data_IF_110148391589
#
_entry.id   IF_110148391589
#
_cell.length_a   1.000
_cell.length_b   1.000
_cell.length_c   1.000
_cell.angle_alpha   90.00
_cell.angle_beta   90.00
_cell.angle_gamma   90.00
#
_symmetry.space_group_name_H-M   'P 1'
#
loop_
_entity.id
_entity.type
_entity.pdbx_description
1 polymer ?
#
# COMPACT_ATOMS: atom_id res chain seq x y z
N UNK A 1 5.39 -5.54 34.14
CA UNK A 1 4.06 -6.08 33.47
C UNK A 1 3.93 -7.09 32.42
N UNK A 2 2.75 -7.81 33.39
CA UNK A 2 3.04 -9.38 32.10
C UNK A 2 2.38 -9.40 31.23
N UNK A 3 2.36 -9.87 29.92
CA UNK A 3 1.67 -9.98 28.75
C UNK A 3 1.43 -11.32 28.56
N UNK A 4 -0.18 -11.59 28.67
CA UNK A 4 -0.33 -13.23 28.60
C UNK A 4 -0.09 -13.75 27.23
N UNK A 5 0.11 -15.11 26.96
CA UNK A 5 0.38 -15.60 25.28
C UNK A 5 -1.26 -15.23 24.53
N UNK A 6 -2.23 -15.53 25.32
CA UNK A 6 -3.15 -15.30 24.49
C UNK A 6 -3.58 -14.13 24.39
N UNK A 7 -3.35 -13.02 25.10
CA UNK A 7 -3.07 -11.83 24.17
C UNK A 7 -2.32 -10.76 23.61
N UNK A 8 -1.47 -12.00 22.79
CA UNK A 8 0.15 -11.86 21.67
C UNK A 8 -1.32 -11.88 20.18
N UNK A 9 -0.93 -10.83 19.37
CA UNK A 9 -1.36 -11.01 18.20
C UNK A 9 -0.37 -11.70 17.36
N UNK A 10 1.05 -11.61 17.58
CA UNK A 10 2.45 -11.93 17.06
C UNK A 10 2.99 -12.62 18.00
N UNK A 11 3.76 -13.18 17.67
CA UNK A 11 5.71 -13.72 18.51
C UNK A 11 6.25 -12.75 19.20
N UNK A 12 6.48 -12.30 20.38
CA UNK A 12 7.26 -11.43 20.99
C UNK A 12 8.20 -11.58 21.24
N UNK A 13 9.65 -11.51 21.14
CA UNK A 13 10.84 -11.12 21.29
C UNK A 13 10.81 -10.04 22.62
N UNK A 14 12.51 -10.83 23.41
CA UNK A 14 13.16 -9.57 23.93
C UNK A 14 13.68 -8.35 22.68
N UNK A 15 13.13 -7.30 23.09
CA UNK A 15 13.61 -5.66 22.69
C UNK A 15 12.59 -5.37 21.55
N UNK A 16 11.45 -5.96 21.11
CA UNK A 16 9.88 -5.79 20.71
C UNK A 16 9.58 -5.03 21.13
N UNK A 17 8.64 -3.85 20.78
CA UNK A 17 7.85 -2.65 20.91
C UNK A 17 6.80 -3.06 20.24
N UNK A 18 5.39 -2.94 20.88
CA UNK A 18 4.17 -2.80 20.45
C UNK A 18 2.83 -1.80 20.90
N UNK A 19 1.68 -1.82 20.57
CA UNK A 19 0.99 -0.76 21.12
C UNK A 19 0.52 -1.71 21.91
N UNK A 20 -0.18 -1.76 23.18
CA UNK A 20 -0.58 -2.58 24.06
C UNK A 20 -2.02 -2.01 24.76
N UNK A 21 -2.82 -2.01 25.29
CA UNK A 21 -3.87 -2.05 26.46
C UNK A 21 -3.49 -2.54 27.81
N UNK A 22 -3.90 -2.04 28.31
CA UNK A 22 -3.65 -2.29 29.69
C UNK A 22 -4.84 -2.39 30.48
N UNK A 23 -4.99 -3.81 31.42
CA UNK A 23 -5.91 -3.92 31.80
C UNK A 23 -5.72 -5.17 33.42
N UNK A 24 -6.91 -5.21 33.65
CA UNK A 24 -6.63 -5.55 35.32
C UNK A 24 -7.26 -6.87 35.32
N UNK A 25 -6.94 -8.37 35.28
CA UNK A 25 -7.26 -9.82 35.43
C UNK A 25 -8.27 -10.01 36.44
N UNK A 26 -8.51 -11.12 36.51
CA UNK A 26 -9.46 -11.80 37.30
C UNK A 26 -9.17 -11.90 38.98
N UNK A 27 -7.34 -12.16 38.98
CA UNK A 27 -6.70 -11.96 40.30
C UNK A 27 -6.16 -10.72 40.74
N UNK A 28 -6.72 -9.51 40.09
CA UNK A 28 -6.31 -8.14 40.39
C UNK A 28 -5.15 -7.64 39.90
N UNK A 29 -4.47 -8.35 38.90
CA UNK A 29 -2.44 -8.29 38.65
C UNK A 29 -3.22 -7.41 36.90
N UNK A 30 -2.64 -5.99 37.05
CA UNK A 30 -2.20 -5.56 36.17
C UNK A 30 -1.68 -6.61 34.81
N UNK A 31 -1.60 -6.47 33.65
CA UNK A 31 -1.34 -7.03 32.50
C UNK A 31 -1.49 -6.38 31.34
N UNK A 32 -1.02 -6.61 30.17
CA UNK A 32 -0.94 -6.28 29.17
C UNK A 32 -1.98 -7.18 28.01
N UNK A 33 -2.75 -6.39 26.84
CA UNK A 33 -2.83 -7.04 25.67
C UNK A 33 -2.43 -5.99 24.67
N UNK A 34 -2.29 -6.84 23.15
CA UNK A 34 -1.79 -6.61 21.83
C UNK A 34 -3.21 -6.20 21.17
N UNK A 35 -4.30 -6.82 22.06
CA UNK A 35 -5.92 -7.04 21.41
C UNK A 35 -5.64 -5.48 21.12
N UNK A 36 -5.75 -4.39 20.56
CA UNK A 36 -6.10 -2.52 20.55
C UNK A 36 -7.40 -2.74 20.13
N UNK A 37 -7.59 -3.54 19.33
CA UNK A 37 -8.46 -2.81 18.27
C UNK A 37 -10.14 -2.13 19.09
N UNK A 38 -10.60 -2.98 19.84
CA UNK A 38 -11.95 -2.53 20.68
C UNK A 38 -11.42 -1.31 21.42
N UNK A 39 -10.29 -0.70 21.09
CA UNK A 39 -10.22 0.52 22.50
C UNK A 39 -9.59 1.30 21.56
N UNK A 40 -9.99 1.48 20.34
CA UNK A 40 -9.53 2.51 19.09
C UNK A 40 -10.39 3.08 19.16
N UNK A 41 -10.70 4.37 18.61
CA UNK A 41 -11.47 5.39 18.30
C UNK A 41 -11.57 5.25 17.21
N UNK A 42 -12.89 5.56 16.49
CA UNK A 42 -13.41 5.84 15.02
C UNK A 42 -13.31 6.88 14.37
N UNK A 43 -13.97 7.83 15.53
CA UNK A 43 -14.05 9.36 15.13
C UNK A 43 -12.72 10.44 14.84
N UNK A 44 -12.00 9.54 14.05
CA UNK A 44 -10.95 10.58 13.67
C UNK A 44 -10.93 11.74 12.94
N UNK A 45 -10.18 13.03 13.33
CA UNK A 45 -10.54 14.47 13.50
C UNK A 45 -9.74 14.50 11.59
N UNK A 46 -9.11 12.99 11.36
CA UNK A 46 -8.30 13.08 9.56
C UNK A 46 -9.58 13.03 8.46
N UNK A 47 -8.70 13.56 7.33
CA UNK A 47 -9.53 14.17 6.05
C UNK A 47 -8.79 13.16 4.92
N UNK A 48 -9.61 12.64 3.62
CA UNK A 48 -8.62 12.47 2.74
C UNK A 48 -7.75 12.80 2.29
N UNK A 49 -6.56 12.26 2.09
CA UNK A 49 -5.16 13.31 1.86
C UNK A 49 -4.08 13.36 3.04
N UNK A 50 -4.74 13.63 4.10
CA UNK A 50 -3.94 14.14 5.08
C UNK A 50 -3.05 12.92 5.42
N UNK A 51 -1.35 13.58 6.01
CA UNK A 51 -0.63 12.40 5.96
C UNK A 51 -0.62 12.06 7.47
N UNK A 52 -0.57 10.66 8.03
CA UNK A 52 -0.84 10.32 9.57
C UNK A 52 0.30 9.41 9.77
N UNK A 53 0.55 9.22 11.16
CA UNK A 53 1.61 8.35 11.88
C UNK A 53 1.09 7.51 12.33
N UNK A 54 1.31 6.38 12.39
CA UNK A 54 0.66 5.71 13.42
C UNK A 54 1.88 4.55 13.88
N UNK A 55 1.47 3.09 14.35
CA UNK A 55 1.69 1.37 14.43
C UNK A 55 1.06 0.53 14.03
N UNK A 56 1.56 -0.61 13.07
CA UNK A 56 1.05 -1.52 12.81
C UNK A 56 0.50 -2.43 14.15
N UNK A 57 -0.41 -2.70 14.23
CA UNK A 57 -0.66 -3.77 15.48
C UNK A 57 -1.27 -5.36 15.12
N UNK A 58 -1.76 -5.51 14.00
CA UNK A 58 -2.17 -6.86 13.47
C UNK A 58 -1.92 -6.59 11.73
N UNK A 59 -1.83 -7.96 11.45
CA UNK A 59 -1.21 -8.28 9.77
C UNK A 59 -2.10 -9.28 9.58
N UNK A 60 -3.08 -8.80 8.84
CA UNK A 60 -4.40 -9.95 8.36
C UNK A 60 -3.93 -10.31 6.32
N UNK A 61 -3.87 -11.38 5.79
CA UNK A 61 -3.53 -12.17 4.73
C UNK A 61 -5.18 -11.43 3.80
N UNK A 62 -6.05 -11.29 4.58
CA UNK A 62 -7.30 -11.07 3.67
C UNK A 62 -7.55 -9.87 4.14
N UNK A 63 -7.49 -8.94 5.06
CA UNK A 63 -7.94 -7.74 5.38
C UNK A 63 -6.29 -6.41 5.32
N UNK A 64 -6.10 -7.05 5.15
CA UNK A 64 -4.36 -5.76 5.21
C UNK A 64 -4.17 -5.83 6.56
N UNK A 65 -3.50 -4.68 7.14
CA UNK A 65 -2.12 -4.24 7.67
C UNK A 65 -3.32 -3.58 9.02
N UNK A 66 -3.44 -3.81 9.99
CA UNK A 66 -4.15 -2.73 10.87
C UNK A 66 -3.29 -1.33 11.50
N UNK A 67 -3.50 -0.10 11.78
CA UNK A 67 -2.76 0.77 12.17
C UNK A 67 -3.41 1.37 13.55
N UNK A 68 -2.99 1.56 14.17
CA UNK A 68 -3.47 2.58 15.17
C UNK A 68 -2.68 3.97 15.15
N UNK A 69 -3.65 4.84 14.37
CA UNK A 69 -3.58 5.71 13.43
C UNK A 69 -2.95 6.55 15.39
N UNK A 70 -1.58 7.71 15.41
CA UNK A 70 -1.75 8.67 16.53
C UNK A 70 -2.17 7.56 18.44
N UNK A 71 -2.00 6.32 17.61
CA UNK A 71 -2.21 5.06 19.02
C UNK A 71 -3.55 5.49 19.51
N UNK A 72 -4.58 5.73 18.52
CA UNK A 72 -5.48 6.30 18.88
C UNK A 72 -6.65 5.61 18.19
N UNK A 73 -6.63 6.04 16.69
CA UNK A 73 -7.52 5.93 15.72
C UNK A 73 -7.62 4.96 14.81
N UNK A 74 -8.30 3.78 14.63
CA UNK A 74 -8.74 2.56 14.00
C UNK A 74 -8.12 3.01 12.62
N UNK A 75 -7.41 2.62 11.93
CA UNK A 75 -7.02 2.60 10.30
C UNK A 75 -6.85 0.88 9.84
N UNK A 76 -7.05 0.84 8.64
CA UNK A 76 -6.40 -0.35 7.84
C UNK A 76 -5.77 0.21 6.51
N UNK A 77 -4.35 -0.57 6.46
CA UNK A 77 -3.75 -0.48 4.76
C UNK A 77 -4.58 -1.23 4.29
N UNK A 78 -5.50 -1.69 3.12
CA UNK A 78 -5.64 -2.49 2.07
C UNK A 78 -4.51 -3.35 1.89
N UNK A 79 -5.33 -4.26 1.40
CA UNK A 79 -3.97 -5.46 0.65
C UNK A 79 -3.11 -4.55 -0.70
N UNK A 80 -4.18 -4.35 -1.33
CA UNK A 80 -3.21 -3.38 -2.59
C UNK A 80 -2.48 -2.44 -2.08
N UNK A 81 -2.81 -1.99 -1.15
CA UNK A 81 -1.88 -0.48 -0.73
C UNK A 81 -0.57 -1.04 0.04
N UNK A 82 -0.58 -2.30 0.79
CA UNK A 82 0.97 -2.53 1.47
C UNK A 82 1.03 -2.67 0.38
N UNK A 83 2.77 -2.32 0.54
CA UNK A 83 4.01 -2.40 -0.14
C UNK A 83 5.35 -2.68 0.83
N UNK A 84 6.16 -3.65 0.41
CA UNK A 84 7.69 -3.90 1.16
C UNK A 84 7.00 -5.05 2.14
N UNK A 85 8.06 -5.34 2.86
CA UNK A 85 7.62 -6.31 4.21
C UNK A 85 6.84 -5.00 5.63
N UNK A 86 5.89 -5.43 5.74
CA UNK A 86 5.43 -4.70 7.01
C UNK A 86 5.53 -6.04 8.28
N UNK A 87 5.79 -5.21 9.54
CA UNK A 87 6.26 -6.31 11.00
C UNK A 87 4.79 -5.39 11.55
N UNK A 88 4.68 -6.44 12.54
CA UNK A 88 3.64 -5.89 13.51
C UNK A 88 4.43 -5.17 14.52
N UNK A 89 3.88 -3.89 15.22
CA UNK A 89 4.93 -2.89 15.98
C UNK A 89 5.44 -2.50 15.45
N UNK A 90 6.18 -1.99 14.28
CA UNK A 90 6.68 -1.41 13.29
C UNK A 90 5.87 0.18 13.17
N UNK A 91 6.73 1.36 13.64
CA UNK A 91 5.85 2.84 13.20
C UNK A 91 5.38 2.76 11.53
N UNK A 92 4.73 3.12 11.17
CA UNK A 92 4.28 3.38 9.50
C UNK A 92 3.92 4.96 9.63
N UNK A 93 3.93 5.56 8.51
CA UNK A 93 3.83 6.88 7.76
C UNK A 93 3.08 6.41 6.48
N UNK A 94 1.78 7.24 6.71
CA UNK A 94 0.59 7.08 5.25
C UNK A 94 0.08 8.03 5.20
N UNK A 95 -0.63 7.80 3.79
CA UNK A 95 -1.48 8.98 3.66
C UNK A 95 -3.32 8.12 3.97
N UNK A 96 -4.20 9.17 4.02
CA UNK A 96 -5.49 8.63 4.21
C UNK A 96 -6.00 9.06 3.16
N UNK A 97 -6.57 7.35 2.34
CA UNK A 97 -7.07 7.67 0.80
C UNK A 97 -8.75 7.67 1.25
N UNK A 98 -9.17 7.10 2.28
CA UNK A 98 -10.46 6.66 2.41
C UNK A 98 -10.94 7.08 3.91
N UNK A 99 -12.34 7.98 4.20
CA UNK A 99 -12.66 7.79 5.84
C UNK A 99 -14.40 7.39 5.31
N UNK A 100 -13.67 6.52 6.34
CA UNK A 100 -15.22 5.72 6.00
C UNK A 100 -16.72 6.42 7.05
N UNK A 101 -18.29 6.09 6.95
CA UNK A 101 -19.11 6.99 7.64
C UNK A 101 -19.05 6.27 9.10
N UNK A 102 -18.67 5.55 9.60
CA UNK A 102 -17.89 5.42 10.86
C UNK A 102 -16.48 5.59 11.44
N UNK A 103 -16.06 6.77 10.66
CA UNK A 103 -14.79 7.24 10.69
C UNK A 103 -13.37 6.51 11.22
N UNK A 104 -13.64 5.51 10.86
CA UNK A 104 -12.59 4.37 10.21
C UNK A 104 -11.51 5.17 8.94
N UNK A 105 -9.91 4.65 8.84
CA UNK A 105 -9.47 5.37 8.10
C UNK A 105 -9.44 4.23 7.01
N UNK A 106 -8.55 4.42 5.57
CA UNK A 106 -8.20 3.22 4.65
C UNK A 106 -6.61 4.32 4.49
N UNK A 107 -5.79 4.04 4.60
CA UNK A 107 -4.29 3.92 4.31
C UNK A 107 -3.75 3.63 3.43
N UNK A 108 -2.44 4.51 2.70
CA UNK A 108 -1.61 3.99 1.89
C UNK A 108 -0.56 4.35 2.42
N UNK A 109 0.71 3.41 2.21
CA UNK A 109 1.75 3.67 2.59
C UNK A 109 2.55 4.28 1.11
N UNK A 110 1.73 4.16 -0.19
CA UNK A 110 2.67 4.31 -1.21
C UNK A 110 2.59 5.83 -1.33
N UNK A 111 3.43 6.30 -2.24
CA UNK A 111 2.89 7.64 -2.37
C UNK A 111 2.27 7.72 -3.63
N UNK A 112 1.88 9.18 -3.90
CA UNK A 112 1.08 9.66 -5.14
C UNK A 112 1.72 9.10 -6.54
N UNK A 113 3.07 9.60 -6.41
CA UNK A 113 3.40 9.45 -7.68
C UNK A 113 3.56 7.93 -8.27
N UNK A 114 3.32 6.80 -7.45
CA UNK A 114 3.72 5.33 -7.63
C UNK A 114 2.10 5.34 -8.00
N UNK A 115 0.98 5.46 -7.55
CA UNK A 115 -0.05 5.40 -8.17
C UNK A 115 -0.34 6.27 -9.88
N UNK A 116 -0.02 7.13 -9.71
CA UNK A 116 0.02 7.86 -11.19
C UNK A 116 0.72 6.68 -12.34
N UNK A 117 1.67 6.24 -12.30
CA UNK A 117 2.57 5.41 -12.70
C UNK A 117 1.94 3.75 -13.40
N UNK A 118 1.46 3.59 -11.91
CA UNK A 118 0.29 2.62 -12.25
C UNK A 118 -0.88 2.67 -12.82
N UNK A 119 -1.88 4.02 -12.84
CA UNK A 119 -2.82 4.34 -13.75
C UNK A 119 -2.07 4.26 -15.48
N UNK A 120 -0.71 5.07 -15.56
CA UNK A 120 -0.39 5.67 -16.50
C UNK A 120 0.13 4.06 -17.05
N UNK A 121 1.01 3.13 -16.39
CA UNK A 121 1.22 1.52 -16.99
C UNK A 121 0.07 0.84 -17.49
N UNK A 122 -1.48 1.23 -17.07
CA UNK A 122 -2.49 0.64 -17.61
C UNK A 122 -2.93 0.98 -18.61
N UNK A 123 -3.04 2.21 -18.97
CA UNK A 123 -3.12 3.07 -20.40
C UNK A 123 -2.43 2.66 -21.23
N UNK A 124 -1.10 2.72 -20.73
CA UNK A 124 0.28 2.01 -21.98
C UNK A 124 0.36 0.49 -22.56
N UNK A 125 -0.38 -0.33 -21.24
CA UNK A 125 -0.88 -1.78 -21.61
C UNK A 125 -1.81 -2.09 -22.54
N UNK A 126 -3.22 -1.11 -22.64
CA UNK A 126 -4.19 -0.55 -23.28
C UNK A 126 -4.00 -0.45 -24.95
N UNK A 127 -2.61 0.56 -24.87
CA UNK A 127 -2.33 0.83 -26.14
C UNK A 127 -1.58 -0.31 -26.50
N UNK A 128 -1.08 -0.43 -26.08
CA UNK A 128 -0.27 -2.01 -26.58
C UNK A 128 -0.99 -2.95 -27.29
N UNK A 129 -2.17 -3.30 -26.42
CA UNK A 129 -2.93 -4.49 -26.69
C UNK A 129 -4.10 -3.97 -28.09
N UNK A 130 -4.10 -3.02 -28.21
CA UNK A 130 -4.87 -2.52 -29.62
C UNK A 130 -3.67 -2.40 -30.58
N UNK A 131 -2.54 -2.40 -30.50
CA UNK A 131 -1.81 -2.78 -31.43
C UNK A 131 -1.56 -4.15 -31.88
N UNK A 132 -2.24 -4.83 -31.02
CA UNK A 132 -2.20 -6.19 -31.45
C UNK A 132 -0.69 -6.92 -30.92
N UNK A 133 -0.38 -5.87 -29.40
CA UNK A 133 0.63 -7.00 -28.32
C UNK A 133 1.74 -6.13 -28.86
N UNK A 134 2.10 -5.42 -29.75
CA UNK A 134 3.25 -4.87 -30.13
C UNK A 134 2.85 -3.38 -30.76
N UNK A 135 3.70 -2.42 -29.74
CA UNK A 135 3.40 -0.98 -30.28
C UNK A 135 4.75 -0.38 -31.22
N UNK A 136 4.58 -0.17 -32.07
CA UNK A 136 5.93 0.20 -32.86
C UNK A 136 6.54 1.73 -32.55
N UNK A 137 6.84 1.76 -31.56
CA UNK A 137 7.47 2.65 -31.15
C UNK A 137 8.43 2.41 -29.95
N UNK A 138 8.85 3.14 -28.93
CA UNK A 138 9.58 2.84 -27.93
C UNK A 138 10.10 4.27 -27.44
N UNK A 139 10.42 4.04 -25.87
CA UNK A 139 10.32 5.85 -25.04
C UNK A 139 11.34 6.25 -25.65
N UNK A 140 12.01 5.92 -26.73
CA UNK A 140 13.31 6.84 -27.60
C UNK A 140 12.69 7.65 -28.45
N UNK A 141 11.26 7.59 -29.06
CA UNK A 141 10.19 8.09 -29.87
C UNK A 141 10.44 9.59 -29.57
N UNK A 142 10.18 10.42 -30.48
CA UNK A 142 10.07 12.09 -30.27
C UNK A 142 8.90 12.18 -29.37
N UNK A 143 8.95 13.39 -28.45
CA UNK A 143 7.61 13.87 -27.13
C UNK A 143 6.50 14.17 -27.80
N UNK A 144 6.47 14.22 -30.03
CA UNK A 144 5.40 14.51 -30.26
C UNK A 144 4.39 13.15 -30.43
N UNK A 145 5.61 12.49 -30.90
CA UNK A 145 4.76 10.81 -31.25
C UNK A 145 3.82 10.41 -30.02
N UNK A 146 4.79 10.37 -28.92
CA UNK A 146 4.08 10.06 -27.46
C UNK A 146 3.03 10.18 -27.06
N UNK A 147 3.17 11.91 -27.42
CA UNK A 147 2.33 12.85 -26.72
C UNK A 147 0.45 12.30 -27.92
N UNK A 148 0.90 12.23 -29.22
CA UNK A 148 -0.17 12.03 -29.95
C UNK A 148 -0.67 10.53 -29.92
N UNK A 149 0.48 9.39 -29.58
CA UNK A 149 -0.62 8.02 -29.72
C UNK A 149 -1.13 7.67 -28.43
N UNK A 150 -0.11 8.42 -27.05
CA UNK A 150 -0.57 8.24 -25.55
C UNK A 150 -1.62 8.96 -24.99
N UNK A 151 -1.64 9.92 -25.44
CA UNK A 151 -1.91 11.37 -24.89
C UNK A 151 -0.76 11.96 -23.53
N UNK A 152 0.30 11.11 -22.99
CA UNK A 152 1.00 11.23 -22.25
C UNK A 152 2.08 12.27 -22.83
N UNK A 153 3.34 13.09 -21.75
CA UNK A 153 3.97 13.15 -21.59
C UNK A 153 5.29 12.00 -21.96
N UNK A 154 6.32 12.54 -22.33
CA UNK A 154 7.54 11.76 -22.57
C UNK A 154 8.39 11.33 -21.09
N UNK A 155 8.28 12.26 -20.00
CA UNK A 155 8.43 11.45 -18.72
C UNK A 155 7.27 10.34 -18.15
N UNK A 156 6.40 10.77 -18.38
CA UNK A 156 4.87 10.23 -18.41
C UNK A 156 4.90 8.20 -18.43
N UNK A 157 4.82 8.40 -20.09
CA UNK A 157 5.55 7.32 -20.46
C UNK A 157 6.36 6.53 -20.35
N UNK A 158 7.92 7.43 -20.25
CA UNK A 158 9.07 6.70 -20.04
C UNK A 158 8.59 5.89 -18.52
N UNK A 159 8.19 6.36 -17.59
CA UNK A 159 8.12 5.74 -16.29
C UNK A 159 7.31 4.98 -15.96
N UNK A 160 6.02 4.97 -16.94
CA UNK A 160 4.88 4.01 -17.14
C UNK A 160 5.51 2.37 -17.87
N UNK A 161 6.30 2.94 -18.72
CA UNK A 161 7.05 1.56 -19.91
C UNK A 161 8.01 1.06 -18.71
N UNK A 162 8.93 2.21 -17.81
CA UNK A 162 9.98 1.49 -17.04
C UNK A 162 9.52 0.58 -15.91
N UNK A 163 7.84 0.73 -15.58
CA UNK A 163 7.19 -0.02 -14.58
C UNK A 163 6.75 -1.63 -15.23
N UNK A 164 6.39 -1.50 -16.43
CA UNK A 164 6.13 -2.48 -16.78
C UNK A 164 6.90 -3.45 -17.35
N UNK A 165 8.27 -2.94 -17.46
CA UNK A 165 9.48 -3.90 -17.79
C UNK A 165 9.56 -4.58 -16.39
N UNK A 166 9.77 -3.70 -15.66
CA UNK A 166 10.29 -3.97 -14.25
C UNK A 166 9.24 -5.05 -13.43
N UNK A 167 7.98 -5.29 -13.93
CA UNK A 167 6.95 -5.78 -13.40
C UNK A 167 7.17 -7.29 -14.25
N UNK A 168 7.95 -7.36 -15.55
CA UNK A 168 7.68 -9.01 -16.58
C UNK A 168 6.93 -8.52 -17.61
N UNK A 169 5.68 -7.50 -17.67
CA UNK A 169 4.50 -7.02 -18.25
C UNK A 169 5.13 -7.16 -19.42
N UNK A 170 6.17 -6.58 -20.30
CA UNK A 170 6.69 -5.87 -21.85
C UNK A 170 8.19 -6.18 -21.85
N UNK A 171 8.04 -6.55 -22.62
CA UNK A 171 10.00 -6.52 -23.32
C UNK A 171 10.01 -5.03 -24.30
N UNK A 172 11.50 -4.60 -24.30
CA UNK A 172 11.52 -3.38 -25.79
C UNK A 172 12.34 -4.12 -26.50
N UNK A 173 12.18 -3.96 -27.27
CA UNK A 173 12.84 -3.79 -28.56
C UNK A 173 13.77 -2.95 -29.60
N UNK A 174 14.91 -2.73 -30.15
CA UNK A 174 15.27 -1.95 -30.77
C UNK A 174 14.07 -0.68 -31.24
N UNK A 175 12.76 -1.14 -31.79
CA UNK A 175 12.43 -0.50 -32.63
C UNK A 175 10.34 -0.35 -32.39
N UNK A 176 10.10 -1.26 -31.39
CA UNK A 176 9.02 -1.59 -30.18
C UNK A 176 9.05 -1.92 -29.24
N UNK A 177 7.71 -1.82 -28.34
CA UNK A 177 7.55 -2.52 -27.01
C UNK A 177 6.71 -3.82 -27.50
N UNK A 178 6.80 -4.81 -26.97
CA UNK A 178 5.55 -5.86 -27.19
C UNK A 178 5.10 -6.60 -25.59
N UNK A 179 4.43 -6.94 -25.53
CA UNK A 179 3.73 -7.48 -24.38
C UNK A 179 3.54 -8.90 -24.37
N UNK A 180 4.54 -9.69 -23.15
CA UNK A 180 5.22 -10.70 -22.95
C UNK A 180 3.77 -11.73 -22.16
N UNK A 181 3.84 -12.77 -23.49
CA UNK A 181 2.54 -14.14 -23.40
C UNK A 181 2.83 -14.51 -22.11
N UNK A 182 2.61 -14.61 -20.86
CA UNK A 182 2.47 -16.19 -20.25
C UNK A 182 1.94 -17.00 -20.80
N UNK A 183 2.78 -18.04 -21.73
CA UNK A 183 2.17 -19.56 -21.65
C UNK A 183 1.70 -19.64 -20.51
N UNK A 184 0.69 -20.17 -20.47
CA UNK A 184 -0.06 -21.16 -18.96
C UNK A 184 0.12 -22.41 -19.27
#
# INVERSE_FOLDING_TARGET
LFLPFKEQTTHVQEGDSFPVVLYVDKSGRLCASMKIYHYLQMDSPYHKDDQVSGHLYEISRQFGAFVAVDDRYSALIPPREMFGELRVGEPVQARVIAVHEDGKLDLSIRDKSYRMIETDALKVMELIESFDGVLPFTDKASPEVIKRETQMSKNEFKRAVGHLLKNGRIEITEKSIRKIKYER
#
